data_IF_562824440333
#
_entry.id   IF_562824440333
#
_cell.length_a   1.000
_cell.length_b   1.000
_cell.length_c   1.000
_cell.angle_alpha   90.00
_cell.angle_beta   90.00
_cell.angle_gamma   90.00
#
_symmetry.space_group_name_H-M   'P 1'
#
loop_
_entity.id
_entity.type
_entity.pdbx_description
1 polymer ?
#
# COMPACT_ATOMS: atom_id res chain seq x y z
N UNK A 1 64.63 63.45 -106.15
CA UNK A 1 63.43 63.25 -106.70
C UNK A 1 62.93 63.59 -105.35
N UNK A 2 62.27 64.33 -104.43
CA UNK A 2 61.11 64.61 -104.73
C UNK A 2 59.31 63.97 -104.09
N UNK A 3 58.88 64.48 -103.67
CA UNK A 3 58.11 65.82 -102.92
C UNK A 3 57.46 65.22 -101.82
N UNK A 4 57.21 65.53 -100.87
CA UNK A 4 56.22 66.79 -100.51
C UNK A 4 55.28 66.04 -99.62
N UNK A 5 54.81 67.04 -98.60
CA UNK A 5 53.88 66.82 -97.69
C UNK A 5 52.15 67.17 -97.82
N UNK A 6 50.95 67.45 -98.04
CA UNK A 6 51.13 67.53 -96.10
C UNK A 6 49.31 66.85 -95.41
N UNK A 7 49.21 66.63 -94.58
CA UNK A 7 48.35 67.82 -93.03
C UNK A 7 47.84 67.14 -92.06
N UNK A 8 48.20 67.95 -91.32
CA UNK A 8 47.08 67.88 -89.83
C UNK A 8 46.45 66.53 -89.07
N UNK A 9 45.77 66.08 -87.73
CA UNK A 9 45.69 66.97 -86.84
C UNK A 9 45.93 66.86 -85.12
N UNK A 10 46.62 67.04 -84.41
CA UNK A 10 46.02 67.18 -83.00
C UNK A 10 46.16 66.08 -81.89
N UNK A 11 47.08 66.57 -81.00
CA UNK A 11 46.40 66.64 -79.66
C UNK A 11 46.85 64.94 -78.78
N UNK A 12 47.39 64.44 -77.33
CA UNK A 12 47.88 64.70 -76.65
C UNK A 12 48.80 63.90 -76.12
N UNK A 13 49.48 64.62 -74.57
CA UNK A 13 51.18 64.15 -74.79
C UNK A 13 51.69 63.24 -73.46
N UNK A 14 52.78 63.28 -73.89
CA UNK A 14 53.85 62.58 -72.53
C UNK A 14 53.71 61.93 -71.68
N UNK A 15 54.48 61.12 -70.94
CA UNK A 15 55.69 61.21 -69.79
C UNK A 15 55.84 60.38 -69.73
N UNK A 16 57.23 59.81 -69.74
CA UNK A 16 58.60 58.98 -69.48
C UNK A 16 57.95 58.13 -68.00
N UNK A 17 58.62 56.66 -67.82
CA UNK A 17 58.78 55.73 -67.35
C UNK A 17 59.78 55.88 -66.06
N UNK A 18 59.36 56.95 -64.78
CA UNK A 18 60.04 56.80 -62.98
C UNK A 18 59.92 55.02 -63.05
N UNK A 19 60.25 54.59 -62.11
CA UNK A 19 59.99 53.59 -61.17
C UNK A 19 58.78 54.27 -60.33
N UNK A 20 57.72 53.42 -60.25
CA UNK A 20 56.47 53.64 -59.87
C UNK A 20 56.25 53.80 -58.17
N UNK A 21 56.33 55.03 -57.50
CA UNK A 21 56.45 54.62 -56.43
C UNK A 21 55.40 53.77 -55.19
N UNK A 22 56.15 53.30 -54.34
CA UNK A 22 55.87 52.72 -53.36
C UNK A 22 54.07 52.50 -53.62
N UNK A 23 53.46 53.43 -53.08
CA UNK A 23 52.03 53.50 -52.95
C UNK A 23 51.07 53.02 -54.12
N UNK A 24 51.67 53.61 -55.16
CA UNK A 24 51.34 53.74 -56.57
C UNK A 24 51.18 52.09 -56.82
N UNK A 25 52.74 51.10 -56.33
CA UNK A 25 52.76 49.78 -56.49
C UNK A 25 51.85 49.09 -55.65
N UNK A 26 51.52 49.30 -54.41
CA UNK A 26 50.54 48.98 -53.64
C UNK A 26 49.33 48.52 -54.58
N UNK A 27 48.64 49.91 -54.71
CA UNK A 27 47.27 50.18 -55.51
C UNK A 27 47.37 49.19 -56.63
N UNK A 28 48.22 49.05 -57.64
CA UNK A 28 48.43 48.25 -58.76
C UNK A 28 48.25 47.15 -58.32
N UNK A 29 49.47 46.55 -57.72
CA UNK A 29 48.77 44.94 -56.91
C UNK A 29 47.51 44.27 -56.63
N UNK A 30 47.18 45.37 -55.91
CA UNK A 30 45.70 45.46 -55.08
C UNK A 30 44.90 45.08 -57.14
N UNK A 31 44.67 46.22 -57.14
CA UNK A 31 43.83 46.19 -59.15
C UNK A 31 44.19 44.93 -60.01
N UNK A 32 45.45 44.42 -59.94
CA UNK A 32 45.33 43.38 -60.38
C UNK A 32 45.63 41.90 -59.67
N UNK A 33 45.28 42.25 -58.80
CA UNK A 33 43.94 41.18 -57.53
C UNK A 33 43.03 40.94 -58.00
N UNK A 34 42.20 41.93 -58.21
CA UNK A 34 40.38 41.89 -58.46
C UNK A 34 40.20 42.31 -56.97
N UNK A 35 40.38 43.06 -55.93
CA UNK A 35 40.24 42.79 -54.56
C UNK A 35 39.98 43.98 -54.33
N UNK A 36 38.63 44.31 -53.44
CA UNK A 36 38.08 45.62 -52.77
C UNK A 36 39.20 45.79 -51.59
N UNK A 37 39.39 47.08 -50.57
CA UNK A 37 40.01 47.20 -49.04
C UNK A 37 39.24 46.61 -48.35
N UNK A 38 37.88 46.25 -49.06
CA UNK A 38 37.32 45.57 -47.29
C UNK A 38 37.72 44.22 -47.19
N UNK A 39 37.69 43.48 -48.50
CA UNK A 39 38.42 41.97 -48.81
C UNK A 39 40.06 41.94 -48.25
N UNK A 40 40.69 42.75 -48.56
CA UNK A 40 41.49 42.73 -48.03
C UNK A 40 42.28 43.00 -46.36
N UNK A 41 40.51 43.49 -45.87
CA UNK A 41 40.65 43.93 -44.51
C UNK A 41 40.85 42.95 -44.46
N UNK A 42 39.65 41.70 -44.36
CA UNK A 42 39.43 40.80 -43.94
C UNK A 42 40.57 39.50 -43.99
N UNK A 43 41.04 39.37 -45.53
CA UNK A 43 42.40 38.78 -44.90
C UNK A 43 43.36 38.93 -44.87
N UNK A 44 43.87 40.14 -44.32
CA UNK A 44 45.09 41.02 -43.67
C UNK A 44 44.68 40.91 -42.44
N UNK A 45 43.52 41.11 -42.17
CA UNK A 45 43.90 41.67 -40.13
C UNK A 45 43.66 43.09 -40.17
N UNK A 46 43.96 44.00 -41.59
CA UNK A 46 44.65 45.37 -41.18
C UNK A 46 43.08 46.14 -41.28
N UNK A 47 42.92 46.96 -40.71
CA UNK A 47 41.73 47.93 -41.44
C UNK A 47 41.76 48.70 -42.84
N UNK A 48 41.06 48.79 -43.20
CA UNK A 48 40.88 48.67 -44.50
C UNK A 48 40.68 50.22 -44.46
N UNK A 49 41.05 51.80 -43.99
CA UNK A 49 41.78 53.02 -43.37
C UNK A 49 42.87 52.97 -43.65
N UNK A 50 43.56 51.55 -43.37
CA UNK A 50 45.28 51.99 -43.10
C UNK A 50 45.83 51.19 -44.48
N UNK A 51 45.22 50.47 -44.98
CA UNK A 51 45.27 50.00 -46.58
C UNK A 51 45.42 50.89 -47.46
N UNK A 52 44.27 51.92 -46.91
CA UNK A 52 43.67 52.78 -48.00
C UNK A 52 44.91 54.49 -48.08
N UNK A 53 45.88 54.13 -46.58
CA UNK A 53 46.40 55.22 -46.12
C UNK A 53 48.04 54.58 -46.90
N UNK A 54 47.84 53.02 -46.74
CA UNK A 54 49.15 52.84 -47.46
C UNK A 54 49.49 53.04 -48.95
N UNK A 55 48.09 52.88 -49.65
CA UNK A 55 48.15 53.11 -51.07
C UNK A 55 48.03 54.91 -51.75
N UNK A 56 47.41 55.55 -50.63
CA UNK A 56 48.02 56.96 -50.73
C UNK A 56 49.13 57.82 -50.10
N UNK A 57 50.18 56.50 -49.34
CA UNK A 57 51.63 57.18 -48.44
C UNK A 57 51.41 58.20 -47.63
N UNK A 58 50.30 58.04 -47.28
CA UNK A 58 49.67 58.59 -45.78
C UNK A 58 49.93 58.08 -44.57
N UNK A 59 51.04 57.77 -44.57
CA UNK A 59 51.23 57.32 -43.61
C UNK A 59 51.56 58.05 -41.92
N UNK A 60 51.24 58.83 -42.07
CA UNK A 60 50.57 59.77 -40.62
C UNK A 60 49.31 59.10 -40.10
N UNK A 61 48.72 58.54 -40.69
CA UNK A 61 47.39 57.65 -40.57
C UNK A 61 47.08 56.74 -39.49
N UNK A 62 48.98 56.28 -39.67
CA UNK A 62 49.03 54.67 -39.24
C UNK A 62 49.54 54.68 -37.75
N UNK A 63 49.29 53.92 -37.19
CA UNK A 63 49.63 53.76 -35.38
C UNK A 63 50.51 53.76 -34.99
N UNK A 64 51.82 54.01 -36.07
CA UNK A 64 53.38 54.00 -35.91
C UNK A 64 54.12 52.94 -36.37
N UNK A 65 55.12 53.45 -36.21
CA UNK A 65 55.91 52.98 -37.63
C UNK A 65 56.51 51.50 -37.11
N UNK A 66 56.34 50.74 -36.19
CA UNK A 66 56.85 49.45 -35.74
C UNK A 66 55.33 48.32 -36.38
N UNK A 67 54.26 49.03 -35.88
CA UNK A 67 52.76 48.34 -37.11
C UNK A 67 52.84 48.64 -38.60
N UNK A 68 53.25 49.94 -39.19
CA UNK A 68 53.45 50.28 -40.12
C UNK A 68 54.47 49.19 -41.23
N UNK A 69 55.39 49.15 -40.87
CA UNK A 69 56.61 48.23 -41.19
C UNK A 69 55.67 46.28 -41.42
N UNK A 70 55.23 45.98 -40.48
CA UNK A 70 53.87 45.02 -40.11
C UNK A 70 52.91 45.08 -41.25
N UNK A 71 52.07 46.11 -41.44
CA UNK A 71 51.37 46.19 -42.37
C UNK A 71 51.99 45.91 -44.12
N UNK A 72 52.92 47.09 -43.69
CA UNK A 72 53.87 46.56 -45.75
C UNK A 72 54.32 45.22 -46.30
N UNK A 73 54.25 44.78 -44.80
CA UNK A 73 54.77 43.54 -44.80
C UNK A 73 53.92 42.07 -45.14
N UNK A 74 52.94 42.38 -44.22
CA UNK A 74 51.43 41.31 -44.62
C UNK A 74 50.98 41.49 -45.73
N UNK A 75 50.70 43.32 -45.98
CA UNK A 75 49.75 43.37 -47.60
C UNK A 75 50.68 43.27 -48.76
N UNK A 76 51.88 43.08 -48.75
CA UNK A 76 52.62 42.81 -49.78
C UNK A 76 52.53 41.06 -49.96
N UNK A 77 52.78 40.03 -49.00
CA UNK A 77 52.35 39.11 -48.71
C UNK A 77 51.20 38.54 -49.30
N UNK A 78 50.07 39.48 -49.19
CA UNK A 78 48.57 39.31 -49.48
C UNK A 78 48.44 39.70 -50.82
N UNK A 79 49.38 40.59 -51.15
CA UNK A 79 49.27 41.03 -52.82
C UNK A 79 50.28 40.52 -54.15
N UNK A 80 50.96 39.25 -53.37
CA UNK A 80 52.12 38.46 -54.14
C UNK A 80 53.11 39.37 -54.37
N UNK A 81 53.44 40.44 -53.43
CA UNK A 81 54.73 41.00 -54.10
C UNK A 81 56.26 40.26 -52.95
N UNK A 82 56.82 40.68 -53.21
CA UNK A 82 58.63 40.43 -52.38
C UNK A 82 58.55 41.84 -51.01
N UNK A 83 57.78 40.63 -49.82
CA UNK A 83 57.80 41.60 -48.51
C UNK A 83 58.88 42.29 -47.99
N UNK A 84 60.30 41.79 -48.62
CA UNK A 84 61.52 42.30 -48.03
C UNK A 84 61.16 43.61 -48.92
N UNK A 85 61.17 43.18 -50.15
CA UNK A 85 61.42 44.55 -51.07
C UNK A 85 60.47 46.05 -50.96
N UNK A 86 59.73 45.19 -50.52
CA UNK A 86 58.51 46.21 -50.22
C UNK A 86 58.80 46.70 -48.78
N UNK A 87 59.21 46.24 -47.74
CA UNK A 87 60.03 47.12 -46.75
C UNK A 87 60.59 47.91 -46.48
N UNK A 88 62.09 47.70 -47.53
CA UNK A 88 63.32 47.87 -47.72
C UNK A 88 62.76 49.76 -48.69
N UNK A 89 61.96 49.21 -49.75
CA UNK A 89 61.53 50.80 -50.42
C UNK A 89 60.81 51.60 -49.25
N UNK A 90 59.70 51.30 -48.58
CA UNK A 90 59.53 51.92 -47.70
C UNK A 90 60.64 52.77 -46.70
N UNK A 91 61.24 51.94 -46.10
CA UNK A 91 62.56 52.44 -45.49
C UNK A 91 63.44 53.55 -46.15
N UNK A 92 63.42 53.40 -47.69
CA UNK A 92 64.10 53.99 -48.50
C UNK A 92 63.58 55.46 -48.33
N UNK A 93 62.03 55.39 -49.01
CA UNK A 93 60.60 56.60 -49.21
C UNK A 93 61.28 57.53 -47.65
N UNK A 94 61.03 57.00 -46.60
CA UNK A 94 61.12 57.89 -45.53
C UNK A 94 62.78 58.20 -44.60
N UNK A 95 63.63 57.64 -45.79
CA UNK A 95 65.21 58.49 -45.54
C UNK A 95 65.79 57.90 -44.08
N UNK A 96 64.69 56.43 -44.01
CA UNK A 96 65.78 55.89 -42.67
C UNK A 96 66.35 54.49 -42.95
N UNK A 97 67.72 54.94 -43.43
CA UNK A 97 68.51 53.57 -43.82
C UNK A 97 69.67 53.45 -42.87
N UNK A 98 69.13 52.97 -42.20
CA UNK A 98 70.34 51.68 -40.86
C UNK A 98 71.14 50.88 -41.99
N UNK A 99 72.30 51.02 -42.18
CA UNK A 99 72.96 50.16 -42.95
C UNK A 99 72.76 48.56 -42.78
N UNK A 100 72.08 47.67 -43.60
CA UNK A 100 72.16 46.19 -43.72
C UNK A 100 73.81 46.10 -43.94
N UNK A 101 74.76 45.44 -43.35
CA UNK A 101 75.75 45.06 -44.39
C UNK A 101 76.06 43.13 -44.63
N UNK A 102 75.74 43.13 -45.92
CA UNK A 102 76.08 42.13 -46.46
C UNK A 102 77.85 41.96 -47.25
N UNK A 103 78.37 40.75 -46.59
CA UNK A 103 78.59 40.00 -47.80
C UNK A 103 79.61 38.48 -47.20
N UNK A 104 79.47 37.52 -47.62
CA UNK A 104 79.46 36.18 -47.23
C UNK A 104 81.40 35.53 -47.69
N UNK A 105 81.62 35.10 -46.31
CA UNK A 105 82.61 33.59 -47.39
C UNK A 105 82.67 32.69 -45.40
N UNK A 106 83.05 31.58 -46.10
CA UNK A 106 82.61 30.03 -45.31
C UNK A 106 83.68 29.76 -44.49
N UNK A 107 83.99 29.62 -43.24
CA UNK A 107 85.01 28.51 -42.83
C UNK A 107 83.92 27.57 -42.14
N UNK A 108 83.88 25.95 -41.96
CA UNK A 108 83.11 25.52 -41.07
C UNK A 108 83.65 25.31 -40.17
N UNK A 109 82.32 25.82 -38.79
CA UNK A 109 82.17 24.69 -37.36
C UNK A 109 81.31 23.86 -37.42
N UNK A 110 81.30 22.86 -36.08
CA UNK A 110 81.22 21.45 -36.69
C UNK A 110 79.53 21.88 -35.53
N UNK A 111 78.66 21.22 -36.01
CA UNK A 111 77.10 20.78 -35.80
C UNK A 111 77.20 20.54 -33.99
N UNK A 112 77.25 21.28 -33.00
CA UNK A 112 76.84 20.79 -31.90
C UNK A 112 75.55 21.91 -31.52
N UNK A 113 74.07 21.66 -31.66
CA UNK A 113 73.51 22.10 -30.67
C UNK A 113 72.86 21.51 -29.95
N UNK A 114 73.32 22.16 -28.70
CA UNK A 114 73.07 21.43 -27.64
C UNK A 114 71.45 22.36 -27.64
N UNK A 115 70.90 20.92 -27.09
CA UNK A 115 69.57 21.69 -27.01
C UNK A 115 69.15 22.46 -25.60
N UNK A 116 68.32 23.31 -25.40
CA UNK A 116 68.56 24.09 -24.32
C UNK A 116 67.53 23.50 -23.74
N UNK A 117 68.84 22.82 -22.75
CA UNK A 117 67.98 21.94 -21.31
C UNK A 117 67.60 23.13 -20.39
N UNK A 118 66.57 22.13 -19.53
CA UNK A 118 65.61 23.19 -18.31
C UNK A 118 66.54 23.64 -17.19
N UNK A 119 66.62 24.95 -17.44
CA UNK A 119 66.98 26.05 -16.79
C UNK A 119 66.51 26.24 -15.50
N UNK A 120 66.80 25.52 -14.59
CA UNK A 120 66.41 25.62 -13.88
C UNK A 120 66.55 26.94 -12.45
N UNK A 121 65.67 27.77 -12.55
CA UNK A 121 65.51 29.21 -11.97
C UNK A 121 64.76 29.04 -11.11
N UNK A 122 65.09 29.65 -9.88
CA UNK A 122 64.80 29.34 -8.57
C UNK A 122 62.90 30.11 -8.54
N UNK A 123 62.40 30.86 -9.86
CA UNK A 123 61.29 30.91 -9.86
C UNK A 123 60.53 29.82 -10.67
N UNK A 124 60.97 29.09 -11.57
CA UNK A 124 60.19 27.81 -11.95
C UNK A 124 59.67 26.91 -10.67
N UNK A 125 60.98 26.60 -10.22
CA UNK A 125 60.58 25.49 -8.91
C UNK A 125 59.68 26.12 -8.15
N UNK A 126 59.26 27.23 -7.78
CA UNK A 126 58.58 27.74 -6.67
C UNK A 126 56.89 27.51 -7.30
N UNK A 127 56.95 27.87 -9.12
CA UNK A 127 55.93 28.18 -9.82
C UNK A 127 55.67 26.79 -9.80
N UNK A 128 56.32 25.94 -9.76
CA UNK A 128 55.91 24.16 -9.96
C UNK A 128 55.53 23.78 -8.66
N UNK A 129 56.15 23.88 -7.79
CA UNK A 129 55.74 23.53 -5.99
C UNK A 129 54.63 24.42 -5.75
N UNK A 130 53.92 25.57 -5.88
CA UNK A 130 52.65 26.08 -6.08
C UNK A 130 51.49 25.87 -6.73
N UNK A 131 51.97 25.31 -7.52
CA UNK A 131 51.07 24.64 -8.38
C UNK A 131 50.53 23.34 -7.93
N UNK A 132 51.85 22.38 -8.15
CA UNK A 132 51.42 21.27 -6.65
C UNK A 132 50.34 21.26 -5.99
N UNK A 133 50.98 22.41 -5.08
CA UNK A 133 50.06 22.90 -3.66
C UNK A 133 48.81 22.95 -4.34
N UNK A 134 48.14 24.24 -4.77
CA UNK A 134 47.05 24.06 -5.81
C UNK A 134 46.18 22.98 -6.08
N UNK A 135 46.99 22.03 -6.46
CA UNK A 135 46.19 20.87 -7.34
C UNK A 135 46.25 19.78 -6.39
N UNK A 136 47.09 20.11 -5.23
CA UNK A 136 46.77 18.90 -4.16
C UNK A 136 46.09 19.44 -2.88
N UNK A 137 45.39 21.22 -2.68
CA UNK A 137 43.94 21.30 -2.16
C UNK A 137 43.22 20.68 -3.15
N UNK A 138 43.26 21.42 -3.95
CA UNK A 138 41.72 21.21 -4.77
C UNK A 138 41.68 19.49 -4.90
N UNK A 139 42.30 18.57 -5.30
CA UNK A 139 42.22 17.65 -5.09
C UNK A 139 41.76 16.79 -3.24
N UNK A 140 42.24 17.34 -2.85
CA UNK A 140 41.83 17.33 -1.60
C UNK A 140 40.51 17.67 -1.04
N UNK A 141 40.46 19.25 -1.22
CA UNK A 141 38.66 19.85 -1.06
C UNK A 141 38.01 18.60 -2.37
N UNK A 142 38.33 18.53 -3.25
CA UNK A 142 37.14 17.45 -3.94
C UNK A 142 37.15 16.42 -3.31
N UNK A 143 38.01 15.41 -3.01
CA UNK A 143 37.55 14.16 -2.12
C UNK A 143 36.78 14.68 -0.91
N UNK A 144 36.97 16.12 -0.21
CA UNK A 144 36.67 16.05 1.24
C UNK A 144 34.45 16.41 0.43
N UNK A 145 34.74 17.26 -0.21
CA UNK A 145 33.07 17.81 -0.79
C UNK A 145 32.69 16.31 -1.40
N UNK A 146 33.61 15.62 -2.12
CA UNK A 146 32.70 14.20 -2.43
C UNK A 146 32.31 13.15 -1.64
N UNK A 147 32.89 12.87 -0.43
CA UNK A 147 32.90 12.63 0.75
C UNK A 147 31.13 13.21 1.95
N UNK A 148 31.23 14.29 1.61
CA UNK A 148 30.47 15.24 1.61
C UNK A 148 29.07 14.68 1.03
N UNK A 149 28.89 14.88 -0.12
CA UNK A 149 28.04 14.65 -0.95
C UNK A 149 27.37 13.59 -1.01
N UNK A 150 27.58 12.14 -1.10
CA UNK A 150 27.05 10.87 -1.28
C UNK A 150 25.84 10.59 0.06
N UNK A 151 24.18 10.68 -0.47
CA UNK A 151 23.35 10.83 0.07
C UNK A 151 23.22 9.60 1.34
N UNK A 152 23.21 8.85 2.20
CA UNK A 152 22.99 7.72 3.32
C UNK A 152 22.01 7.02 2.28
N UNK A 153 22.28 6.02 2.66
CA UNK A 153 21.65 4.58 1.46
C UNK A 153 20.36 3.82 2.61
N UNK A 154 19.23 4.07 2.70
CA UNK A 154 18.48 3.36 3.10
C UNK A 154 17.64 2.01 2.42
N UNK A 155 17.85 0.64 3.58
CA UNK A 155 16.95 -0.05 2.62
C UNK A 155 16.45 -1.15 4.22
N UNK A 156 15.03 -1.14 4.02
CA UNK A 156 14.28 -2.27 5.20
C UNK A 156 14.14 -3.11 4.16
N UNK A 157 15.00 -4.07 4.67
CA UNK A 157 15.03 -5.33 4.44
C UNK A 157 14.14 -7.10 5.14
N UNK A 158 13.40 -5.95 6.19
CA UNK A 158 11.99 -7.11 6.68
C UNK A 158 11.12 -5.80 7.24
N UNK A 159 10.20 -6.33 6.59
CA UNK A 159 9.42 -6.81 5.22
C UNK A 159 10.08 -6.55 3.73
N UNK A 160 10.30 -7.54 3.03
CA UNK A 160 11.09 -6.88 1.99
C UNK A 160 9.85 -6.64 1.23
N UNK A 161 8.57 -6.48 1.35
CA UNK A 161 7.51 -6.17 0.16
C UNK A 161 7.00 -4.54 1.13
N UNK A 162 6.13 -3.91 0.29
CA UNK A 162 6.12 -2.21 0.47
C UNK A 162 4.47 -2.45 0.98
N UNK A 163 3.75 -3.69 0.38
CA UNK A 163 2.56 -4.19 1.53
C UNK A 163 2.36 -5.36 2.14
N UNK A 164 2.22 -5.35 3.35
CA UNK A 164 2.19 -7.01 4.05
C UNK A 164 0.69 -7.06 4.94
N UNK A 165 -0.04 -8.14 4.71
CA UNK A 165 -0.90 -8.67 5.62
C UNK A 165 -0.37 -9.91 6.87
N UNK A 166 -0.93 -8.80 7.81
CA UNK A 166 -0.18 -9.63 8.77
C UNK A 166 -1.36 -10.41 9.54
N UNK A 167 -1.10 -11.56 10.78
CA UNK A 167 -1.81 -12.41 11.37
C UNK A 167 -3.45 -11.41 12.00
N UNK A 168 -4.17 -11.26 12.46
CA UNK A 168 -5.41 -10.58 13.27
C UNK A 168 -4.54 -10.71 14.60
N UNK A 169 -3.78 -11.05 15.55
CA UNK A 169 -3.50 -11.19 16.69
C UNK A 169 -2.08 -10.66 16.99
N UNK A 170 -1.58 -10.08 15.79
CA UNK A 170 -0.13 -9.28 15.61
C UNK A 170 -0.87 -7.72 16.32
N UNK A 171 0.28 -7.74 17.19
CA UNK A 171 0.26 -6.28 18.18
C UNK A 171 1.58 -5.41 18.00
N UNK A 172 2.19 -6.19 17.37
CA UNK A 172 3.37 -5.59 16.76
C UNK A 172 4.14 -6.06 15.97
N UNK A 173 5.41 -5.43 15.12
CA UNK A 173 6.28 -5.96 14.26
C UNK A 173 7.71 -5.53 14.48
N UNK A 174 8.84 -6.21 14.05
CA UNK A 174 9.85 -5.90 14.10
C UNK A 174 10.53 -5.46 12.54
N UNK A 175 11.00 -4.20 12.41
CA UNK A 175 11.53 -3.86 10.98
C UNK A 175 12.87 -3.43 11.33
N UNK A 176 13.50 -4.24 10.12
CA UNK A 176 14.75 -4.68 10.04
C UNK A 176 15.91 -3.78 8.34
N UNK A 177 16.38 -3.53 8.76
CA UNK A 177 17.28 -3.09 7.53
C UNK A 177 18.30 -2.64 7.17
N UNK A 178 18.93 -1.97 6.57
CA UNK A 178 20.94 -1.65 6.53
C UNK A 178 20.68 -0.05 6.32
N UNK A 179 21.69 0.60 6.66
CA UNK A 179 22.37 2.12 6.18
C UNK A 179 23.64 2.12 6.43
N UNK A 180 24.09 3.43 6.35
CA UNK A 180 25.44 3.67 6.80
C UNK A 180 25.63 3.71 8.39
N UNK A 181 27.00 3.06 8.51
CA UNK A 181 27.38 3.02 10.03
C UNK A 181 27.18 4.31 10.71
N UNK A 182 25.98 3.95 11.77
CA UNK A 182 25.78 5.26 12.70
C UNK A 182 25.09 6.48 12.47
N UNK A 183 24.01 5.84 11.15
CA UNK A 183 22.89 6.66 10.61
C UNK A 183 21.54 6.31 11.63
N UNK A 184 20.99 7.69 11.87
CA UNK A 184 19.72 7.98 12.32
C UNK A 184 18.56 7.15 11.50
N UNK A 185 18.03 5.89 11.80
CA UNK A 185 16.51 5.99 11.08
C UNK A 185 15.64 6.69 11.75
N UNK A 186 14.68 6.68 11.13
CA UNK A 186 13.50 7.48 11.77
C UNK A 186 12.56 7.10 10.91
N UNK A 187 11.26 6.94 11.94
CA UNK A 187 10.04 5.89 11.24
C UNK A 187 8.72 7.32 11.84
N UNK A 188 8.37 7.63 10.77
CA UNK A 188 6.69 8.29 10.97
C UNK A 188 5.60 7.80 10.99
N UNK A 189 4.80 7.38 11.79
CA UNK A 189 3.76 6.63 11.96
C UNK A 189 2.41 7.51 12.32
N UNK A 190 1.29 6.92 12.26
CA UNK A 190 -0.14 7.33 12.88
C UNK A 190 0.02 7.19 14.45
N UNK A 191 0.67 8.77 15.22
CA UNK A 191 0.33 8.91 16.25
C UNK A 191 1.56 9.45 17.05
N UNK A 192 2.95 9.72 16.52
CA UNK A 192 4.50 10.22 16.60
C UNK A 192 5.35 9.41 15.58
N UNK A 193 6.73 9.66 15.72
CA UNK A 193 7.72 9.20 15.13
C UNK A 193 8.61 8.16 16.13
N UNK A 194 9.55 7.49 15.85
CA UNK A 194 10.32 6.12 16.54
C UNK A 194 11.58 6.33 15.62
N UNK A 195 12.61 6.78 16.56
CA UNK A 195 13.91 6.63 15.86
C UNK A 195 14.91 5.58 16.67
N UNK A 196 15.96 5.17 15.83
CA UNK A 196 17.11 4.21 16.20
C UNK A 196 18.38 4.51 15.72
N UNK A 197 19.37 4.41 15.89
CA UNK A 197 20.85 4.30 15.43
C UNK A 197 21.37 2.69 14.55
N UNK A 198 21.86 2.77 13.35
CA UNK A 198 22.20 1.73 13.06
C UNK A 198 23.92 1.81 13.65
N UNK A 199 24.05 0.35 14.10
CA UNK A 199 25.09 -0.31 14.74
C UNK A 199 26.46 0.10 13.68
N UNK A 200 27.58 -0.33 13.98
CA UNK A 200 28.81 -0.06 13.30
C UNK A 200 28.52 -0.93 11.78
N UNK A 201 27.80 -1.80 11.68
CA UNK A 201 28.07 -2.40 10.52
C UNK A 201 26.95 -1.96 9.57
N UNK A 202 25.78 -0.97 10.23
CA UNK A 202 24.67 -0.46 9.10
C UNK A 202 23.60 -0.63 9.41
N UNK A 203 23.64 -2.58 10.15
CA UNK A 203 22.35 -2.31 10.79
C UNK A 203 21.57 -2.45 11.37
N UNK A 204 20.34 -2.12 11.28
CA UNK A 204 19.22 -1.39 12.06
C UNK A 204 17.84 -2.49 12.14
N UNK A 205 17.19 -2.52 13.43
CA UNK A 205 16.15 -3.30 14.02
C UNK A 205 15.11 -2.33 15.21
N UNK A 206 14.44 -2.28 14.55
CA UNK A 206 12.95 -1.38 15.67
C UNK A 206 11.77 -2.40 15.28
N UNK A 207 11.64 -2.54 16.75
CA UNK A 207 9.65 -2.93 17.04
C UNK A 207 9.04 -1.82 17.12
N UNK A 208 7.93 -1.93 16.64
CA UNK A 208 6.49 -0.76 16.59
C UNK A 208 5.57 -1.43 17.12
N UNK A 209 4.45 -1.43 17.60
CA UNK A 209 3.07 -2.08 18.02
C UNK A 209 2.02 -1.38 16.91
N UNK A 210 1.54 -2.15 16.70
CA UNK A 210 0.53 -1.63 15.43
C UNK A 210 -0.97 -1.99 15.98
N UNK A 211 -1.58 -0.63 14.86
CA UNK A 211 -3.39 -1.25 15.44
C UNK A 211 -4.05 -2.25 14.47
N UNK A 212 -5.03 -2.35 14.87
CA UNK A 212 -6.20 -3.19 13.69
C UNK A 212 -6.06 -2.22 12.35
N UNK A 213 -6.30 -2.78 11.51
CA UNK A 213 -6.52 -2.39 10.08
C UNK A 213 -5.12 -1.68 9.48
N UNK A 214 -5.54 -0.65 8.77
CA UNK A 214 -3.94 -0.39 8.34
C UNK A 214 -3.41 0.47 8.87
N UNK A 215 -1.85 0.02 8.89
CA UNK A 215 -0.80 0.99 9.68
C UNK A 215 -0.01 1.22 8.07
N UNK A 216 0.34 2.43 8.39
CA UNK A 216 1.30 3.11 7.66
C UNK A 216 2.82 3.40 8.21
N UNK A 217 3.65 3.13 7.82
CA UNK A 217 4.76 3.35 8.03
C UNK A 217 6.10 4.32 6.69
N UNK A 218 6.29 5.64 7.27
CA UNK A 218 7.75 6.46 6.22
C UNK A 218 8.88 6.30 7.04
N UNK A 219 9.60 5.53 6.41
CA UNK A 219 11.26 5.69 6.89
C UNK A 219 12.00 6.25 6.26
N UNK A 220 12.73 6.93 6.78
CA UNK A 220 14.03 8.12 6.96
C UNK A 220 15.26 7.89 7.14
N UNK A 221 16.44 7.93 6.59
CA UNK A 221 17.99 7.98 7.41
C UNK A 221 18.47 9.41 7.14
N UNK A 222 19.32 9.47 8.41
CA UNK A 222 19.64 10.50 9.03
C UNK A 222 20.92 10.46 9.15
N UNK A 223 21.92 11.05 8.15
CA UNK A 223 23.64 10.77 8.27
C UNK A 223 24.16 11.46 9.66
N UNK A 224 24.75 11.11 10.40
CA UNK A 224 25.20 11.31 11.94
C UNK A 224 26.08 12.76 11.65
N UNK A 225 26.86 12.89 10.34
CA UNK A 225 28.38 13.73 10.40
C UNK A 225 27.70 14.79 9.87
N UNK A 226 26.64 14.61 8.50
CA UNK A 226 26.08 15.59 7.50
C UNK A 226 25.13 15.91 8.02
N UNK A 227 23.83 15.01 8.03
CA UNK A 227 22.54 16.14 9.02
C UNK A 227 21.98 15.54 7.72
N UNK A 228 22.58 14.87 6.40
CA UNK A 228 21.91 14.33 5.04
C UNK A 228 20.24 13.65 5.48
N UNK A 229 19.35 13.34 4.37
CA UNK A 229 18.70 12.49 4.53
C UNK A 229 18.75 12.00 3.63
N UNK A 230 18.09 10.18 3.67
CA UNK A 230 18.20 9.17 2.24
C UNK A 230 17.39 9.98 1.18
N UNK A 231 18.15 9.90 -0.10
CA UNK A 231 17.40 10.05 -1.42
C UNK A 231 16.31 9.70 -1.58
N UNK A 232 15.81 8.50 -1.22
CA UNK A 232 14.27 7.45 -1.09
C UNK A 232 14.10 7.60 -0.14
N UNK A 233 12.94 8.28 0.60
CA UNK A 233 12.31 7.29 2.12
C UNK A 233 11.69 6.36 1.42
N UNK A 234 11.76 5.13 2.48
CA UNK A 234 11.05 3.72 2.36
C UNK A 234 9.71 3.98 3.08
N UNK A 235 8.47 3.69 2.09
CA UNK A 235 6.58 3.31 2.40
C UNK A 235 6.53 2.21 2.63
N UNK A 236 6.09 1.85 4.03
CA UNK A 236 5.66 0.34 4.53
C UNK A 236 4.36 0.82 4.70
N UNK A 237 3.11 -0.21 4.42
CA UNK A 237 1.95 -0.44 4.58
C UNK A 237 1.43 -1.79 5.05
N UNK A 238 0.88 -1.83 6.28
CA UNK A 238 1.18 -2.96 7.03
C UNK A 238 -0.56 -2.97 7.42
N UNK A 239 -0.84 -4.43 7.18
CA UNK A 239 -2.59 -4.85 7.41
C UNK A 239 -3.21 -5.56 8.34
N UNK A 240 -3.46 -5.31 9.35
CA UNK A 240 -3.61 -6.52 10.37
C UNK A 240 -5.58 -6.89 10.18
N UNK A 241 -6.11 -7.34 9.72
CA UNK A 241 -7.51 -8.27 9.64
C UNK A 241 -8.35 -7.43 10.98
N UNK A 242 -9.55 -6.81 10.82
CA UNK A 242 -10.32 -6.68 11.63
C UNK A 242 -11.34 -7.75 11.19
N UNK A 243 -11.57 -8.63 12.09
CA UNK A 243 -12.45 -9.35 12.06
C UNK A 243 -14.18 -8.97 12.09
N UNK A 244 -14.43 -9.57 11.15
CA UNK A 244 -15.98 -9.11 10.85
C UNK A 244 -17.13 -10.02 11.88
N UNK A 245 -17.69 -9.41 12.27
CA UNK A 245 -18.63 -9.84 13.14
C UNK A 245 -19.69 -10.57 12.51
N UNK A 246 -19.41 -12.04 11.66
CA UNK A 246 -20.33 -12.12 10.54
C UNK A 246 -22.07 -12.72 11.58
N UNK A 247 -22.97 -11.97 10.78
CA UNK A 247 -24.20 -12.31 11.82
C UNK A 247 -24.45 -14.21 11.68
N UNK A 248 -25.09 -14.12 12.78
CA UNK A 248 -25.72 -15.41 13.03
C UNK A 248 -26.78 -15.48 12.21
N UNK A 249 -27.64 -16.97 11.53
CA UNK A 249 -28.15 -17.05 10.68
C UNK A 249 -29.16 -18.49 11.60
N UNK A 250 -30.23 -18.72 11.16
CA UNK A 250 -31.27 -19.56 11.92
C UNK A 250 -32.58 -19.37 10.56
N UNK A 251 -32.43 -21.38 10.40
CA UNK A 251 -33.59 -21.57 9.86
C UNK A 251 -34.44 -22.83 10.69
N UNK A 252 -35.87 -22.90 10.47
CA UNK A 252 -36.70 -23.85 11.82
C UNK A 252 -37.45 -24.88 10.38
N UNK A 253 -36.63 -25.76 10.08
CA UNK A 253 -37.17 -27.02 9.45
C UNK A 253 -38.60 -27.53 9.88
N UNK A 254 -38.79 -27.51 11.11
CA UNK A 254 -39.80 -28.01 12.15
C UNK A 254 -40.24 -27.22 13.07
N UNK A 255 -41.42 -26.95 13.18
CA UNK A 255 -42.54 -27.33 12.90
C UNK A 255 -42.69 -26.17 11.73
N UNK A 256 -43.68 -26.68 10.53
CA UNK A 256 -43.53 -25.66 9.19
C UNK A 256 -44.89 -24.65 9.83
N UNK A 257 -44.87 -23.90 9.15
CA UNK A 257 -45.78 -22.79 9.38
C UNK A 257 -47.42 -22.87 9.02
N UNK A 258 -48.07 -22.16 10.06
CA UNK A 258 -49.52 -22.81 10.00
C UNK A 258 -49.59 -23.97 11.00
N UNK A 259 -48.64 -25.28 11.16
CA UNK A 259 -49.20 -26.53 11.62
C UNK A 259 -49.83 -26.48 12.37
N UNK A 260 -50.65 -27.40 12.36
CA UNK A 260 -52.12 -27.74 13.51
C UNK A 260 -51.72 -29.22 14.00
N UNK A 261 -51.41 -29.30 15.46
CA UNK A 261 -50.90 -30.48 16.02
C UNK A 261 -52.41 -31.38 16.79
N UNK A 262 -52.22 -32.45 16.97
CA UNK A 262 -53.21 -32.76 18.06
C UNK A 262 -52.39 -33.19 18.94
N UNK A 263 -51.52 -32.74 19.08
CA UNK A 263 -50.48 -33.18 20.75
C UNK A 263 -49.79 -32.28 21.20
N UNK A 264 -49.30 -32.14 21.98
CA UNK A 264 -48.79 -30.29 22.52
C UNK A 264 -47.37 -30.96 22.58
N UNK A 265 -47.04 -31.81 22.31
CA UNK A 265 -44.96 -32.26 22.40
C UNK A 265 -44.65 -31.37 21.36
N UNK A 266 -44.03 -30.33 20.80
CA UNK A 266 -43.62 -30.01 19.45
C UNK A 266 -42.39 -30.17 19.43
N UNK A 267 -41.59 -30.78 18.47
CA UNK A 267 -40.34 -30.21 18.18
C UNK A 267 -39.91 -29.59 17.39
N UNK A 268 -39.06 -29.19 17.66
CA UNK A 268 -38.44 -27.97 16.75
C UNK A 268 -36.91 -28.33 16.54
N UNK A 269 -36.65 -28.39 15.24
CA UNK A 269 -35.71 -28.54 14.19
C UNK A 269 -35.31 -27.25 13.24
N UNK A 270 -34.09 -27.38 13.02
CA UNK A 270 -33.38 -26.70 12.15
C UNK A 270 -31.84 -26.45 11.67
N UNK A 271 -31.59 -25.48 11.21
CA UNK A 271 -30.18 -24.91 11.06
C UNK A 271 -29.96 -23.76 11.60
N UNK A 272 -28.50 -23.24 11.66
CA UNK A 272 -28.09 -22.33 12.55
C UNK A 272 -26.53 -21.91 12.29
N UNK A 273 -26.03 -20.97 11.61
CA UNK A 273 -24.66 -20.56 10.64
C UNK A 273 -24.06 -19.58 11.75
N UNK A 274 -23.14 -19.29 12.07
CA UNK A 274 -22.45 -18.61 12.98
C UNK A 274 -23.06 -18.83 15.19
N UNK A 275 -23.66 -19.69 14.62
CA UNK A 275 -24.04 -19.40 16.51
C UNK A 275 -23.76 -20.97 17.25
N UNK A 276 -23.87 -20.80 18.33
CA UNK A 276 -23.01 -21.80 19.29
C UNK A 276 -24.16 -22.45 19.96
N UNK A 277 -25.63 -21.95 20.21
CA UNK A 277 -26.54 -21.73 20.98
C UNK A 277 -28.16 -20.79 20.36
N UNK A 278 -29.22 -22.03 20.29
CA UNK A 278 -30.55 -21.64 19.83
C UNK A 278 -31.45 -21.58 20.80
N UNK A 279 -32.32 -20.42 21.56
CA UNK A 279 -32.87 -20.34 22.13
C UNK A 279 -34.61 -19.80 21.69
N UNK A 280 -35.43 -21.01 22.51
CA UNK A 280 -36.70 -21.22 22.11
C UNK A 280 -37.79 -21.15 23.14
N UNK A 281 -38.56 -20.11 22.73
CA UNK A 281 -39.63 -19.29 22.92
C UNK A 281 -40.83 -19.46 22.76
N UNK A 282 -42.07 -19.74 23.58
CA UNK A 282 -43.69 -20.23 23.38
C UNK A 282 -44.41 -19.14 23.56
N UNK A 283 -45.00 -18.29 22.95
CA UNK A 283 -46.05 -17.25 23.18
C UNK A 283 -47.65 -17.92 23.26
N UNK A 284 -48.23 -17.85 24.22
CA UNK A 284 -49.43 -18.04 23.77
C UNK A 284 -50.69 -16.98 22.77
N UNK A 285 -51.27 -17.12 22.19
CA UNK A 285 -51.63 -16.13 21.08
C UNK A 285 -53.54 -16.68 21.33
N UNK A 286 -54.06 -17.13 21.87
CA UNK A 286 -55.48 -17.48 22.13
C UNK A 286 -55.82 -18.84 21.85
N UNK A 287 -57.47 -19.28 21.90
CA UNK A 287 -58.14 -20.12 21.60
C UNK A 287 -58.06 -20.43 20.38
N UNK A 288 -58.18 -22.18 20.16
CA UNK A 288 -58.46 -22.36 18.40
C UNK A 288 -59.58 -22.40 18.50
N UNK A 289 -60.07 -21.10 16.89
CA UNK A 289 -61.72 -20.92 16.66
C UNK A 289 -62.30 -22.16 16.12
N UNK A 290 -63.23 -22.22 16.71
CA UNK A 290 -64.22 -23.84 16.55
C UNK A 290 -64.65 -24.85 18.04
N UNK A 291 -63.48 -24.46 18.74
CA UNK A 291 -63.87 -25.75 19.84
C UNK A 291 -65.35 -25.90 20.43
N UNK A 292 -65.87 -26.46 20.67
CA UNK A 292 -67.40 -27.01 20.96
C UNK A 292 -66.73 -25.65 22.44
N UNK A 293 -67.76 -25.12 22.89
CA UNK A 293 -68.02 -24.56 23.60
C UNK A 293 -68.39 -25.21 25.38
N UNK A 294 -67.29 -25.00 25.87
CA UNK A 294 -67.25 -25.87 27.25
C UNK A 294 -67.89 -24.59 27.85
N UNK A 295 -68.87 -25.31 29.15
CA UNK A 295 -69.33 -24.44 30.31
C UNK A 295 -68.48 -24.00 31.17
N UNK A 296 -67.26 -24.16 30.83
CA UNK A 296 -66.16 -23.82 31.60
C UNK A 296 -65.24 -22.43 31.15
N UNK A 297 -65.00 -21.30 31.06
CA UNK A 297 -64.37 -20.39 31.02
C UNK A 297 -62.90 -21.00 30.01
N UNK A 298 -61.77 -20.64 29.54
CA UNK A 298 -61.20 -21.54 29.26
C UNK A 298 -59.91 -20.61 29.89
N UNK A 299 -59.24 -21.48 30.56
CA UNK A 299 -57.97 -21.06 31.44
C UNK A 299 -57.20 -20.72 30.17
N UNK A 300 -56.66 -19.65 30.34
CA UNK A 300 -55.88 -18.38 29.92
C UNK A 300 -54.76 -18.88 30.37
N UNK A 301 -53.40 -19.58 30.29
CA UNK A 301 -52.34 -20.05 30.55
C UNK A 301 -51.86 -18.93 31.54
N UNK A 302 -51.24 -18.90 32.73
CA UNK A 302 -51.27 -17.74 33.37
C UNK A 302 -49.74 -17.33 33.25
N UNK A 303 -49.20 -18.31 32.41
CA UNK A 303 -47.39 -18.02 32.00
C UNK A 303 -47.49 -19.43 30.91
N UNK A 304 -46.34 -18.53 29.83
CA UNK A 304 -46.15 -19.13 28.95
C UNK A 304 -45.12 -20.49 29.48
N UNK A 305 -44.56 -21.55 28.36
CA UNK A 305 -43.96 -23.06 28.88
C UNK A 305 -42.23 -22.27 29.19
N UNK A 306 -41.63 -22.90 29.98
CA UNK A 306 -40.34 -22.05 30.05
C UNK A 306 -39.54 -22.28 28.36
N UNK A 307 -38.38 -21.27 28.33
CA UNK A 307 -37.83 -21.28 27.62
C UNK A 307 -36.70 -22.71 27.46
N UNK A 308 -37.05 -23.23 26.20
CA UNK A 308 -35.61 -24.11 25.98
C UNK A 308 -34.16 -23.66 25.05
N UNK A 309 -33.10 -23.72 25.85
CA UNK A 309 -31.74 -24.01 24.76
C UNK A 309 -31.39 -25.32 24.59
N UNK A 310 -30.86 -24.87 23.31
CA UNK A 310 -30.17 -26.28 22.41
C UNK A 310 -28.82 -25.84 22.28
N UNK A 311 -27.90 -26.52 21.85
CA UNK A 311 -26.41 -26.29 21.37
C UNK A 311 -26.39 -26.70 20.06
N UNK A 312 -25.80 -25.79 19.02
CA UNK A 312 -26.00 -26.00 17.74
C UNK A 312 -25.03 -26.83 17.39
N UNK A 313 -24.88 -28.08 16.55
CA UNK A 313 -24.07 -29.20 16.18
C UNK A 313 -22.87 -28.59 15.43
N UNK A 314 -21.62 -29.06 14.80
CA UNK A 314 -20.60 -28.58 14.02
C UNK A 314 -20.94 -28.63 12.65
N UNK A 315 -21.98 -29.36 12.37
CA UNK A 315 -22.49 -29.32 10.57
C UNK A 315 -23.78 -27.99 10.88
N UNK A 316 -24.00 -27.28 11.73
CA UNK A 316 -24.52 -26.35 12.50
C UNK A 316 -26.38 -26.61 12.08
N UNK A 317 -27.17 -28.31 12.46
CA UNK A 317 -27.50 -28.77 12.91
C UNK A 317 -28.21 -28.56 14.40
N UNK A 318 -29.71 -28.11 14.52
CA UNK A 318 -30.22 -27.94 15.79
C UNK A 318 -31.34 -29.01 16.26
N UNK A 319 -31.81 -29.63 17.26
CA UNK A 319 -33.04 -30.37 17.47
C UNK A 319 -33.20 -30.17 19.09
N UNK A 320 -34.29 -30.16 19.52
CA UNK A 320 -35.09 -30.07 20.63
C UNK A 320 -34.89 -31.62 21.54
N UNK A 321 -34.81 -32.63 20.18
CA UNK A 321 -34.13 -33.94 20.22
C UNK A 321 -35.30 -34.43 21.33
N UNK A 322 -35.30 -35.22 22.40
CA UNK A 322 -36.05 -36.56 23.91
C UNK A 322 -36.82 -34.67 24.12
N UNK A 323 -36.70 -33.79 24.45
CA UNK A 323 -37.11 -32.80 24.85
C UNK A 323 -37.99 -31.91 24.35
N UNK A 324 -39.52 -31.77 23.60
CA UNK A 324 -39.87 -31.63 22.53
C UNK A 324 -40.61 -30.10 23.55
N UNK A 325 -41.17 -29.04 22.85
CA UNK A 325 -42.19 -27.68 23.36
C UNK A 325 -43.19 -28.70 23.85
N UNK A 326 -43.88 -28.01 25.20
CA UNK A 326 -44.69 -28.60 25.90
C UNK A 326 -45.84 -27.34 25.46
N UNK A 327 -46.84 -27.79 24.61
CA UNK A 327 -48.06 -26.45 24.47
C UNK A 327 -49.40 -26.47 25.09
N UNK A 328 -49.86 -25.81 25.56
CA UNK A 328 -51.54 -26.52 25.80
C UNK A 328 -52.00 -26.51 24.29
N UNK A 329 -53.56 -26.78 24.61
CA UNK A 329 -54.35 -26.21 23.86
C UNK A 329 -54.55 -24.86 23.40
N UNK A 330 -54.50 -24.60 22.08
CA UNK A 330 -54.36 -22.57 21.52
C UNK A 330 -53.53 -22.80 20.51
N UNK A 331 -54.05 -21.53 19.99
CA UNK A 331 -52.29 -21.28 19.34
C UNK A 331 -51.42 -20.57 19.55
N UNK A 332 -50.32 -20.67 19.12
CA UNK A 332 -48.88 -20.28 19.82
C UNK A 332 -48.19 -19.80 18.53
N UNK A 333 -47.31 -18.96 19.08
CA UNK A 333 -45.93 -18.78 18.69
C UNK A 333 -45.13 -18.72 18.83
N UNK A 334 -44.06 -19.75 18.34
CA UNK A 334 -42.76 -20.06 18.48
C UNK A 334 -41.76 -18.95 17.77
N UNK A 335 -40.66 -18.49 18.89
CA UNK A 335 -39.55 -17.49 18.10
C UNK A 335 -38.36 -18.66 18.43
N UNK A 336 -37.50 -19.00 17.77
CA UNK A 336 -36.53 -19.07 17.75
C UNK A 336 -35.15 -18.14 17.44
N UNK A 337 -34.18 -18.07 18.35
CA UNK A 337 -33.38 -17.16 18.92
C UNK A 337 -31.97 -18.25 18.42
N UNK A 338 -31.04 -17.58 17.34
CA UNK A 338 -29.84 -18.02 17.10
C UNK A 338 -28.90 -16.86 17.44
N UNK A 339 -28.40 -17.44 18.91
CA UNK A 339 -27.15 -16.71 19.25
C UNK A 339 -25.73 -16.61 19.44
N UNK A 340 -25.03 -16.10 18.83
CA UNK A 340 -23.74 -15.41 17.54
C UNK A 340 -22.85 -15.23 18.73
N UNK A 341 -21.76 -15.34 18.49
CA UNK A 341 -20.39 -14.50 19.37
C UNK A 341 -21.32 -12.99 19.53
N UNK A 342 -20.65 -12.22 20.33
CA UNK A 342 -20.31 -11.50 20.66
C UNK A 342 -21.88 -10.36 20.85
N UNK A 343 -22.88 -11.20 21.27
CA UNK A 343 -24.24 -10.63 21.83
C UNK A 343 -24.87 -10.45 20.49
N UNK A 344 -24.18 -10.91 19.20
CA UNK A 344 -25.40 -10.72 18.14
C UNK A 344 -26.37 -12.24 17.96
N UNK A 345 -27.40 -11.74 17.10
CA UNK A 345 -28.71 -12.57 17.59
C UNK A 345 -29.58 -12.65 16.16
N UNK A 346 -30.06 -13.84 15.55
CA UNK A 346 -30.99 -13.73 14.57
C UNK A 346 -32.00 -14.81 15.11
N UNK A 347 -33.52 -13.99 14.62
CA UNK A 347 -34.48 -14.81 15.13
C UNK A 347 -35.63 -15.12 14.01
N UNK A 348 -36.34 -16.39 14.02
CA UNK A 348 -37.15 -16.45 13.37
C UNK A 348 -38.55 -17.30 14.16
N UNK A 349 -39.81 -17.16 13.33
CA UNK A 349 -41.23 -17.15 14.31
C UNK A 349 -41.45 -18.23 13.40
N UNK A 350 -42.32 -19.18 14.05
CA UNK A 350 -43.38 -20.06 13.55
C UNK A 350 -44.85 -20.08 14.37
N UNK A 351 -45.74 -19.95 13.74
CA UNK A 351 -47.12 -20.12 14.13
C UNK A 351 -47.44 -21.53 13.88
N UNK A 352 -48.24 -22.00 15.22
CA UNK A 352 -48.90 -23.24 15.74
C UNK A 352 -49.63 -23.55 16.05
N UNK A 353 -50.86 -24.04 16.00
CA UNK A 353 -52.18 -24.47 16.63
C UNK A 353 -52.01 -25.70 16.93
N UNK A 354 -52.93 -26.36 18.52
CA UNK A 354 -52.93 -27.46 19.10
C UNK A 354 -54.30 -27.75 19.44
N UNK A 355 -54.69 -28.57 18.81
CA UNK A 355 -56.42 -29.00 18.91
C UNK A 355 -56.18 -30.30 19.64
N UNK A 356 -55.98 -30.86 20.97
CA UNK A 356 -56.14 -32.10 21.47
C UNK A 356 -57.26 -33.11 20.89
N UNK A 357 -56.89 -34.07 20.44
CA UNK A 357 -58.24 -35.08 20.50
C UNK A 357 -57.28 -36.23 20.84
N UNK A 358 -58.05 -35.88 22.23
CA UNK A 358 -57.81 -36.98 23.14
C UNK A 358 -56.71 -36.48 24.37
N UNK A 359 -55.85 -37.44 24.95
CA UNK A 359 -55.59 -37.01 26.39
C UNK A 359 -53.86 -37.21 25.89
N UNK A 360 -52.94 -36.22 25.94
CA UNK A 360 -51.94 -35.73 26.01
C UNK A 360 -50.92 -35.94 27.32
N UNK A 361 -50.25 -37.10 27.85
CA UNK A 361 -49.79 -37.10 28.94
C UNK A 361 -48.09 -37.12 29.22
N UNK A 362 -47.53 -35.78 29.81
CA UNK A 362 -45.90 -35.71 29.75
C UNK A 362 -46.04 -36.06 31.21
N UNK A 363 -44.69 -37.54 31.30
CA UNK A 363 -44.35 -38.29 32.88
C UNK A 363 -42.50 -37.64 32.83
N UNK A 364 -42.63 -36.63 33.73
CA UNK A 364 -41.16 -36.15 34.30
C UNK A 364 -41.15 -37.08 35.59
N UNK A 365 -39.52 -37.80 36.04
CA UNK A 365 -39.31 -38.03 37.14
C UNK A 365 -38.25 -37.24 37.87
N UNK A 366 -38.46 -36.90 38.96
CA UNK A 366 -37.99 -36.06 39.68
C UNK A 366 -37.62 -36.37 40.87
N UNK A 367 -36.18 -36.40 41.42
CA UNK A 367 -35.76 -36.09 42.53
C UNK A 367 -35.41 -38.27 43.70
N UNK A 368 -35.40 -39.04 42.29
CA UNK A 368 -35.22 -40.25 42.50
C UNK A 368 -35.53 -41.36 41.88
N UNK A 369 -35.28 -42.34 41.16
CA UNK A 369 -35.59 -43.17 40.08
C UNK A 369 -36.95 -43.86 40.69
N UNK A 370 -38.30 -43.97 39.83
CA UNK A 370 -39.51 -44.76 40.12
C UNK A 370 -39.75 -45.83 39.33
N UNK A 371 -40.56 -47.00 39.31
CA UNK A 371 -40.68 -47.33 38.14
C UNK A 371 -42.50 -46.89 37.80
N UNK A 372 -43.20 -47.34 36.74
CA UNK A 372 -43.92 -47.01 36.15
C UNK A 372 -44.60 -47.73 35.45
N UNK A 373 -45.87 -47.81 35.44
CA UNK A 373 -46.83 -49.12 34.37
C UNK A 373 -47.96 -47.71 33.88
N UNK A 374 -47.76 -47.69 32.88
CA UNK A 374 -48.62 -47.68 31.80
C UNK A 374 -49.87 -47.81 31.40
N UNK A 375 -50.97 -47.63 31.20
CA UNK A 375 -52.15 -47.94 30.69
C UNK A 375 -52.52 -46.75 29.37
N UNK A 376 -53.13 -46.67 28.18
CA UNK A 376 -53.03 -45.89 26.96
C UNK A 376 -54.71 -46.95 26.56
N UNK A 377 -55.58 -45.77 26.72
CA UNK A 377 -57.00 -46.34 26.16
C UNK A 377 -57.50 -48.24 26.48
N UNK A 378 -56.85 -48.05 28.03
CA UNK A 378 -56.78 -49.89 28.89
C UNK A 378 -55.97 -50.16 28.71
N UNK A 379 -55.58 -49.87 27.23
CA UNK A 379 -54.70 -51.47 26.60
C UNK A 379 -52.68 -51.02 27.78
N UNK A 380 -51.92 -52.00 28.76
CA UNK A 380 -50.94 -51.76 28.62
C UNK A 380 -50.01 -51.47 28.21
N UNK A 381 -49.27 -50.46 27.91
CA UNK A 381 -48.30 -49.53 27.36
C UNK A 381 -46.73 -50.02 27.61
N UNK A 382 -46.12 -50.56 26.81
CA UNK A 382 -44.86 -51.02 27.39
C UNK A 382 -43.87 -49.94 26.15
N UNK A 383 -43.17 -48.83 27.40
CA UNK A 383 -42.31 -48.08 26.12
C UNK A 383 -41.04 -49.06 25.72
N UNK A 384 -40.40 -48.82 24.53
CA UNK A 384 -39.51 -49.45 23.40
C UNK A 384 -37.90 -49.23 24.51
N UNK A 385 -37.95 -48.37 25.47
CA UNK A 385 -36.41 -48.52 25.86
C UNK A 385 -36.92 -48.57 28.03
N UNK A 386 -37.65 -49.13 28.13
CA UNK A 386 -37.61 -49.26 29.52
C UNK A 386 -36.74 -50.67 29.95
N UNK A 387 -35.62 -50.51 31.12
CA UNK A 387 -35.33 -51.52 31.71
C UNK A 387 -35.71 -51.85 32.79
N UNK A 388 -36.64 -53.00 33.13
CA UNK A 388 -37.38 -52.91 34.29
C UNK A 388 -38.40 -52.28 34.63
N UNK A 389 -39.01 -51.27 33.39
CA UNK A 389 -40.45 -50.38 33.99
C UNK A 389 -39.75 -49.08 35.05
N UNK A 390 -38.51 -49.50 35.36
CA UNK A 390 -38.32 -48.45 36.47
C UNK A 390 -37.21 -46.48 35.48
N UNK A 391 -37.44 -45.72 35.65
CA UNK A 391 -37.62 -44.54 35.38
C UNK A 391 -36.55 -43.71 36.37
N UNK A 392 -34.97 -43.07 35.88
CA UNK A 392 -34.05 -42.30 36.22
C UNK A 392 -34.74 -40.97 36.35
N UNK A 393 -34.48 -40.20 37.17
CA UNK A 393 -33.94 -38.59 37.52
C UNK A 393 -34.42 -38.10 36.40
N UNK A 394 -34.99 -36.87 35.83
CA UNK A 394 -34.99 -36.63 34.64
C UNK A 394 -35.32 -37.59 33.27
N UNK A 395 -35.75 -38.47 33.07
CA UNK A 395 -36.27 -38.89 32.04
C UNK A 395 -37.99 -38.29 32.16
N UNK A 396 -38.24 -38.48 30.75
CA UNK A 396 -39.44 -37.54 30.54
C UNK A 396 -40.22 -38.79 29.65
N UNK A 397 -41.15 -39.23 29.77
CA UNK A 397 -42.00 -39.71 28.54
C UNK A 397 -43.22 -39.16 28.26
N UNK A 398 -43.82 -38.94 27.21
CA UNK A 398 -44.80 -38.06 26.34
C UNK A 398 -45.31 -39.67 25.88
N UNK A 399 -46.80 -39.21 26.57
CA UNK A 399 -48.26 -40.27 25.55
C UNK A 399 -49.10 -39.51 25.33
N UNK A 400 -49.78 -40.47 24.33
CA UNK A 400 -51.30 -40.17 23.61
C UNK A 400 -52.12 -40.93 23.57
N UNK A 401 -53.17 -40.73 23.75
CA UNK A 401 -54.41 -41.35 23.92
C UNK A 401 -55.61 -41.23 23.25
N UNK A 402 -56.61 -42.01 22.83
CA UNK A 402 -58.24 -41.29 22.45
C UNK A 402 -59.14 -40.83 23.16
N UNK A 403 -58.82 -41.60 24.70
CA UNK A 403 -59.97 -41.39 25.64
C UNK A 403 -59.50 -41.20 27.10
N UNK A 404 -58.28 -42.51 27.29
CA UNK A 404 -57.91 -41.93 28.85
C UNK A 404 -56.64 -42.50 28.64
N UNK A 405 -55.59 -42.06 29.43
CA UNK A 405 -54.40 -42.45 30.20
C UNK A 405 -54.10 -43.01 31.87
N UNK A 406 -54.23 -44.14 32.00
CA UNK A 406 -53.60 -44.60 33.83
C UNK A 406 -52.11 -44.86 34.07
N UNK A 407 -51.74 -44.29 34.53
CA UNK A 407 -50.26 -44.12 35.38
C UNK A 407 -50.45 -44.81 36.71
N UNK A 408 -49.72 -45.33 37.06
CA UNK A 408 -48.96 -46.16 38.27
C UNK A 408 -47.48 -45.97 38.55
N UNK A 409 -47.54 -45.49 39.17
CA UNK A 409 -45.74 -44.74 39.82
C UNK A 409 -45.73 -45.67 41.38
N UNK A 410 -44.35 -46.17 41.29
CA UNK A 410 -44.05 -46.42 42.31
C UNK A 410 -43.56 -45.48 43.60
N UNK A 411 -43.96 -44.21 42.88
CA UNK A 411 -43.13 -42.93 43.95
C UNK A 411 -43.29 -41.72 43.35
N UNK A 412 -45.23 -41.41 43.55
CA UNK A 412 -45.95 -40.48 43.07
C UNK A 412 -45.51 -39.26 42.98
N UNK A 413 -44.87 -38.94 44.27
CA UNK A 413 -44.57 -37.93 45.14
C UNK A 413 -43.23 -37.73 44.54
N UNK A 414 -42.02 -38.30 43.54
CA UNK A 414 -40.91 -38.28 42.60
C UNK A 414 -41.81 -38.39 40.76
N UNK A 415 -43.04 -38.20 40.57
CA UNK A 415 -43.41 -38.69 39.73
C UNK A 415 -44.01 -37.24 39.06
N UNK A 416 -44.17 -36.47 38.07
CA UNK A 416 -44.67 -35.18 37.84
C UNK A 416 -45.57 -35.26 36.41
N UNK A 417 -46.78 -34.67 36.36
CA UNK A 417 -47.72 -34.81 35.37
C UNK A 417 -47.69 -33.29 34.90
N UNK A 418 -48.08 -33.48 33.39
CA UNK A 418 -47.97 -32.52 32.27
C UNK A 418 -49.28 -33.28 31.48
N UNK A 419 -50.46 -32.61 31.69
CA UNK A 419 -51.90 -33.14 31.36
C UNK A 419 -52.09 -32.47 29.78
N UNK A 420 -52.58 -32.07 29.32
CA UNK A 420 -52.98 -31.41 28.02
C UNK A 420 -51.87 -29.93 28.02
N UNK A 421 -50.40 -30.20 27.91
CA UNK A 421 -49.73 -29.14 28.16
C UNK A 421 -49.99 -28.25 29.49
N UNK A 422 -50.64 -28.46 30.44
CA UNK A 422 -51.38 -28.00 31.97
C UNK A 422 -49.87 -28.58 32.65
N UNK A 423 -49.32 -27.84 33.56
CA UNK A 423 -48.20 -28.78 34.75
C UNK A 423 -49.13 -29.17 35.73
N UNK A 424 -49.63 -30.32 36.03
CA UNK A 424 -49.67 -30.34 37.56
C UNK A 424 -49.50 -30.84 38.31
N UNK A 425 -48.07 -30.78 38.43
CA UNK A 425 -47.00 -31.68 39.05
C UNK A 425 -47.14 -32.92 39.44
N UNK A 426 -46.82 -33.26 41.03
CA UNK A 426 -46.88 -34.08 41.24
C UNK A 426 -48.08 -34.77 42.19
N UNK A 427 -48.72 -35.44 41.87
CA UNK A 427 -50.31 -35.56 42.32
C UNK A 427 -50.17 -36.64 43.69
N UNK A 428 -49.11 -37.19 43.85
CA UNK A 428 -49.07 -38.21 45.33
C UNK A 428 -48.41 -38.04 46.34
N UNK A 429 -47.58 -39.23 46.62
CA UNK A 429 -46.58 -38.82 48.18
C UNK A 429 -45.26 -39.46 47.41
N UNK A 430 -44.02 -39.39 48.01
CA UNK A 430 -43.12 -39.87 48.19
C UNK A 430 -43.22 -41.44 48.90
N UNK A 431 -42.89 -42.23 47.47
CA UNK A 431 -42.36 -43.83 48.10
C UNK A 431 -43.55 -44.47 48.19
N UNK A 432 -44.88 -43.95 47.71
CA UNK A 432 -46.05 -44.62 47.81
C UNK A 432 -46.82 -45.19 46.78
N UNK A 433 -46.74 -46.06 46.09
CA UNK A 433 -47.58 -46.01 44.80
C UNK A 433 -48.98 -45.96 44.61
N UNK A 434 -49.26 -45.24 43.57
CA UNK A 434 -50.22 -45.07 43.53
C UNK A 434 -50.75 -45.08 42.10
N UNK A 435 -52.24 -45.17 41.86
CA UNK A 435 -52.83 -45.12 40.56
C UNK A 435 -53.58 -43.89 40.11
N UNK A 436 -53.16 -42.99 38.75
CA UNK A 436 -53.76 -41.71 38.66
C UNK A 436 -54.28 -42.04 37.15
N UNK A 437 -55.68 -41.69 37.36
CA UNK A 437 -56.38 -41.82 35.51
C UNK A 437 -56.70 -40.24 35.17
N UNK A 438 -56.35 -40.12 33.82
CA UNK A 438 -56.40 -39.19 32.87
C UNK A 438 -57.38 -39.33 32.31
N UNK A 439 -58.47 -38.65 32.08
CA UNK A 439 -59.71 -38.33 31.20
C UNK A 439 -60.65 -36.86 31.19
N UNK A 440 -59.42 -36.09 30.76
CA UNK A 440 -60.24 -34.88 29.54
C UNK A 440 -61.48 -34.90 29.44
N UNK A 441 -62.40 -34.09 29.39
CA UNK A 441 -62.41 -32.86 30.45
C UNK A 441 -62.12 -33.00 31.95
N UNK A 442 -62.75 -34.31 32.90
CA UNK A 442 -62.60 -34.57 33.94
C UNK A 442 -61.34 -34.24 34.79
N UNK A 443 -60.78 -33.65 35.65
CA UNK A 443 -59.76 -33.15 36.59
C UNK A 443 -59.18 -34.81 36.65
N UNK A 444 -57.71 -34.87 37.25
CA UNK A 444 -57.10 -36.67 37.37
C UNK A 444 -57.88 -37.05 38.67
N UNK A 445 -58.42 -38.20 38.36
CA UNK A 445 -58.45 -38.76 39.58
C UNK A 445 -57.76 -40.35 39.74
N UNK A 446 -57.82 -40.58 41.34
CA UNK A 446 -57.11 -41.99 41.37
C UNK A 446 -58.11 -43.23 42.03
N UNK A 447 -57.34 -44.31 41.29
CA UNK A 447 -57.77 -45.71 41.16
C UNK A 447 -56.56 -46.80 41.94
N UNK A 448 -57.59 -47.65 41.97
CA UNK A 448 -57.23 -48.62 42.62
C UNK A 448 -56.52 -49.99 42.09
N UNK A 449 -56.31 -49.91 40.67
CA UNK A 449 -55.64 -50.65 39.44
C UNK A 449 -54.28 -50.95 39.84
N UNK A 450 -53.37 -52.21 39.89
CA UNK A 450 -52.54 -52.71 40.01
C UNK A 450 -51.60 -53.36 38.81
#
# INVERSE_FOLDING_TARGET
MDAGRPQERTGDPATSGRPSALPERLYAARERKGVDLYRAERDTKIRARYLAALERGEYKELPGDVYTKGFHRNYALYLGLDPEEVVAHWRTERGTAVPTSKTVLAVPKPIAQSRPGLQFSPGIVVAALLTILIVGVGVWLGLQVMRFAKPPTLAVTSPREATVELPEDATSYTFEGTSIAGATISVEMAGGSRQVTADSTGKWSMTIDLRRGRNEFKFDATDPDTGKHAEQPALLVMTVPISQIQAPSVTVDQPAEGTTFENGAIPVQGTAGNATTVRIVATYDGAVTGAPASSAPPVVPSAGPPAITVSVASDGSWTTGPNPLQLTTGRWTITVTALGEATSSASLQRHVSVAYKGVNLVVKIKGGPAWIKIWVDGRLYRPPNARDDTYRSGETIALTARTSIEVRSGSSGATFFTLNGRALGALGKRGIPETWLFKPPAEPTQTQRQ
#
